data_IF_423589369796
#
_entry.id   IF_423589369796
#
_cell.length_a   1.000
_cell.length_b   1.000
_cell.length_c   1.000
_cell.angle_alpha   90.00
_cell.angle_beta   90.00
_cell.angle_gamma   90.00
#
_symmetry.space_group_name_H-M   'P 1'
#
loop_
_entity.id
_entity.type
_entity.pdbx_description
1 polymer ?
#
# COMPACT_ATOMS: atom_id res chain seq x y z
N UNK A 1 24.59 -6.72 -9.86
CA UNK A 1 23.16 -7.19 -9.55
C UNK A 1 22.45 -6.42 -10.10
N UNK A 2 22.17 -6.27 -11.47
CA UNK A 2 21.31 -5.27 -12.30
C UNK A 2 19.90 -5.79 -11.63
N UNK A 3 19.30 -5.16 -10.71
CA UNK A 3 17.61 -5.01 -10.65
C UNK A 3 17.08 -4.35 -11.85
N UNK A 4 16.51 -5.19 -12.37
CA UNK A 4 15.65 -5.01 -13.71
C UNK A 4 14.59 -4.04 -13.12
N UNK A 5 14.09 -3.16 -14.29
CA UNK A 5 13.06 -1.85 -13.83
C UNK A 5 11.90 -2.93 -13.78
N UNK A 6 11.40 -2.97 -12.24
CA UNK A 6 10.12 -2.87 -12.08
C UNK A 6 9.06 -2.57 -12.84
N UNK A 7 8.43 -3.19 -13.70
CA UNK A 7 7.48 -3.55 -15.15
C UNK A 7 6.53 -2.12 -14.23
N UNK A 8 6.72 -0.56 -15.00
CA UNK A 8 5.66 0.24 -14.40
C UNK A 8 4.16 -0.32 -14.52
N UNK A 9 3.71 -1.13 -15.59
CA UNK A 9 2.31 -1.58 -15.04
C UNK A 9 2.17 -2.26 -14.20
N UNK A 10 3.03 -3.06 -13.55
CA UNK A 10 2.88 -4.26 -12.47
C UNK A 10 3.03 -3.33 -11.03
N UNK A 11 3.69 -1.86 -10.88
CA UNK A 11 3.40 -1.25 -9.90
C UNK A 11 2.42 -0.24 -10.01
N UNK A 12 1.45 -0.46 -11.11
CA UNK A 12 0.13 0.67 -11.14
C UNK A 12 -0.69 -0.56 -10.85
N UNK A 13 -0.76 -1.73 -11.04
CA UNK A 13 -1.71 -2.69 -11.11
C UNK A 13 -1.57 -3.17 -9.04
N UNK A 14 -0.47 -2.76 -9.00
CA UNK A 14 -0.42 -2.91 -6.86
C UNK A 14 -0.93 -1.56 -6.41
N UNK A 15 -0.59 -0.55 -7.22
CA UNK A 15 -1.25 0.80 -6.70
C UNK A 15 -2.75 0.76 -6.78
N UNK A 16 -3.44 0.20 -7.80
CA UNK A 16 -4.89 0.32 -7.87
C UNK A 16 -4.97 -0.46 -6.27
N UNK A 17 -4.59 -1.86 -6.55
CA UNK A 17 -5.11 -2.81 -5.57
C UNK A 17 -4.94 -2.31 -4.11
N UNK A 18 -4.00 -1.88 -3.68
CA UNK A 18 -3.73 -1.47 -2.19
C UNK A 18 -4.55 -0.07 -2.04
N UNK A 19 -5.01 0.50 -3.24
CA UNK A 19 -5.80 1.83 -2.55
C UNK A 19 -7.27 1.15 -2.60
N UNK A 20 -7.51 0.34 -3.59
CA UNK A 20 -8.71 -0.46 -3.39
C UNK A 20 -9.37 -1.10 -1.78
N UNK A 21 -7.98 -1.75 -1.96
CA UNK A 21 -8.12 -2.30 -0.35
C UNK A 21 -8.40 -1.85 0.36
N UNK A 22 -7.37 -0.49 0.88
CA UNK A 22 -7.29 0.10 1.65
C UNK A 22 -9.15 1.45 2.50
N UNK A 23 -9.47 1.35 1.25
CA UNK A 23 -10.97 1.93 0.67
C UNK A 23 -12.10 0.82 1.38
N UNK A 24 -11.75 -0.09 0.51
CA UNK A 24 -12.83 -1.12 1.37
C UNK A 24 -13.00 -2.26 2.55
N UNK A 25 -11.47 -2.49 2.98
CA UNK A 25 -10.99 -3.04 4.33
C UNK A 25 -11.27 -1.62 5.64
N UNK A 26 -10.70 -0.15 5.38
CA UNK A 26 -10.82 0.52 6.22
C UNK A 26 -11.27 1.68 6.08
N UNK A 27 -11.76 1.71 4.95
CA UNK A 27 -12.48 3.20 4.61
C UNK A 27 -11.77 4.39 4.03
N UNK A 28 -10.55 3.89 3.65
CA UNK A 28 -9.39 5.25 3.60
C UNK A 28 -9.77 5.75 2.28
N UNK A 29 -9.91 7.13 1.80
CA UNK A 29 -10.48 7.24 0.49
C UNK A 29 -9.22 6.85 -0.54
N UNK A 30 -9.70 6.25 -1.38
CA UNK A 30 -8.22 5.85 -2.17
C UNK A 30 -7.89 6.87 -2.94
N UNK A 31 -7.98 8.71 -3.17
CA UNK A 31 -7.26 9.53 -3.71
C UNK A 31 -6.57 9.82 -2.90
N UNK A 32 -6.72 9.61 -1.45
CA UNK A 32 -5.27 9.99 -0.24
C UNK A 32 -5.11 9.07 -0.01
N UNK A 33 -4.62 7.92 0.01
CA UNK A 33 -3.93 6.80 -0.05
C UNK A 33 -3.25 6.78 -1.03
N UNK A 34 -1.45 6.65 -0.10
CA UNK A 34 -0.05 7.04 -1.23
C UNK A 34 0.19 5.35 -0.85
N UNK A 35 0.58 4.60 -1.87
CA UNK A 35 0.88 3.16 -1.63
C UNK A 35 2.84 3.30 -1.27
N UNK A 36 3.56 3.21 -0.64
CA UNK A 36 4.37 3.20 -0.35
C UNK A 36 5.31 1.79 -0.90
N UNK A 37 4.70 0.36 -0.51
CA UNK A 37 5.19 -1.22 -0.56
C UNK A 37 4.29 -2.01 -0.65
N UNK A 38 4.19 -2.88 -1.23
CA UNK A 38 2.82 -3.69 -1.04
C UNK A 38 3.64 -5.32 -1.71
N UNK A 39 3.79 -6.79 -1.24
CA UNK A 39 3.87 -7.93 -1.97
C UNK A 39 2.94 -8.32 -2.78
N UNK A 40 3.48 -7.80 -4.08
CA UNK A 40 3.17 -8.43 -5.55
C UNK A 40 1.69 -7.97 -5.50
N UNK A 41 0.68 -8.66 -5.86
CA UNK A 41 -0.33 -8.50 -6.13
C UNK A 41 -1.58 -9.22 -5.11
N UNK A 42 -1.39 -8.58 -3.89
CA UNK A 42 -2.34 -9.20 -2.75
C UNK A 42 -1.73 -8.26 -1.52
N UNK A 43 -2.63 -7.38 -1.66
CA UNK A 43 -2.52 -6.05 -0.51
C UNK A 43 -2.70 -6.45 0.32
N UNK A 44 -3.55 -7.75 1.16
CA UNK A 44 -4.03 -8.25 1.97
C UNK A 44 -2.90 -9.24 2.89
N UNK A 45 -1.82 -9.50 2.42
CA UNK A 45 -1.13 -10.48 2.63
C UNK A 45 0.38 -9.44 3.43
N UNK A 46 0.30 -8.26 2.90
CA UNK A 46 1.28 -7.32 2.86
C UNK A 46 1.43 -6.15 1.72
N UNK A 47 1.08 -4.88 3.03
CA UNK A 47 1.06 -3.48 2.06
C UNK A 47 1.46 -2.74 3.01
N UNK A 48 2.29 -1.75 2.84
CA UNK A 48 1.68 -0.47 3.50
C UNK A 48 1.49 1.01 2.35
N UNK A 49 1.28 1.60 2.90
CA UNK A 49 0.06 2.87 2.58
C UNK A 49 0.45 4.14 3.54
N UNK A 50 0.75 5.70 2.73
CA UNK A 50 0.85 6.59 4.09
C UNK A 50 -1.07 7.45 3.39
N UNK A 51 -1.73 8.00 4.16
CA UNK A 51 -2.73 8.71 4.58
C UNK A 51 -2.43 9.62 4.92
N UNK A 52 -2.78 11.13 4.35
CA UNK A 52 -2.06 12.52 4.84
C UNK A 52 -1.31 12.69 5.99
N UNK A 53 -0.27 11.99 5.61
CA UNK A 53 1.53 12.19 6.18
C UNK A 53 1.67 11.00 7.60
N UNK A 54 0.46 10.25 7.79
CA UNK A 54 0.42 8.74 8.50
C UNK A 54 0.79 7.45 7.74
N UNK A 55 1.81 6.66 8.50
CA UNK A 55 2.01 5.39 7.56
C UNK A 55 1.50 4.40 8.56
N UNK A 56 0.46 3.84 7.22
CA UNK A 56 -0.08 2.36 7.71
C UNK A 56 0.25 1.11 6.96
N UNK A 57 0.95 0.05 7.73
CA UNK A 57 0.97 -1.04 7.28
C UNK A 57 0.35 -2.20 7.40
N UNK A 58 -0.22 -3.42 6.49
CA UNK A 58 -1.06 -3.94 6.42
C UNK A 58 -0.63 -5.40 6.70
N UNK A 59 -0.57 -6.09 7.57
CA UNK A 59 0.34 -7.47 7.79
C UNK A 59 -0.56 -8.49 7.87
N UNK A 60 -1.24 -9.32 7.00
CA UNK A 60 -1.91 -10.70 7.26
C UNK A 60 -3.35 -10.15 7.65
N UNK A 61 -3.96 -9.38 6.54
CA UNK A 61 -5.09 -8.54 7.29
C UNK A 61 -5.33 -7.47 8.58
N UNK A 62 -4.46 -7.51 8.75
CA UNK A 62 -4.57 -6.57 10.35
C UNK A 62 -3.65 -5.23 9.98
N UNK A 63 -4.45 -4.12 9.89
CA UNK A 63 -3.60 -2.68 10.12
C UNK A 63 -3.03 -2.36 11.30
N UNK A 64 -1.83 -2.01 11.12
CA UNK A 64 -0.97 -1.41 12.08
C UNK A 64 -0.61 -0.11 11.58
N UNK A 65 -0.36 1.05 12.83
CA UNK A 65 0.16 2.82 12.36
C UNK A 65 1.49 2.15 12.74
N UNK A 66 2.45 3.11 11.74
CA UNK A 66 4.17 2.59 11.71
C UNK A 66 4.86 3.53 12.31
N UNK A 67 4.10 4.76 12.81
CA UNK A 67 4.33 5.92 13.41
C UNK A 67 4.14 7.60 12.46
N UNK A 68 4.49 8.31 13.14
CA UNK A 68 4.15 10.26 12.44
C UNK A 68 5.88 10.21 11.77
N UNK A 69 5.44 10.56 10.89
CA UNK A 69 6.95 11.64 10.77
C UNK A 69 7.22 12.44 11.68
N UNK A 70 8.08 12.46 12.54
CA UNK A 70 8.57 13.56 13.36
C UNK A 70 9.65 14.41 12.28
#
# INVERSE_FOLDING_TARGET
>A
MATKPKNLRDATDTIDAVKRYADKQFGFHAFRVTPLEADGNDPSAYCMFEVCGVQYQVNDGKLSICEEAE
#
